data_IF_809586373013
#
_entry.id   IF_809586373013
#
_cell.length_a   1.000
_cell.length_b   1.000
_cell.length_c   1.000
_cell.angle_alpha   90.00
_cell.angle_beta   90.00
_cell.angle_gamma   90.00
#
_symmetry.space_group_name_H-M   'P 1'
#
loop_
_entity.id
_entity.type
_entity.pdbx_description
1 polymer ?
#
# COMPACT_ATOMS: atom_id res chain seq x y z
N UNK A 1 17.79 16.43 -9.56
CA UNK A 1 16.69 15.84 -10.17
C UNK A 1 15.27 16.02 -8.96
N UNK A 2 14.04 16.55 -9.67
CA UNK A 2 13.00 16.70 -8.87
C UNK A 2 12.30 15.44 -8.29
N UNK A 3 12.26 15.33 -6.93
CA UNK A 3 11.43 13.81 -6.38
C UNK A 3 10.57 13.78 -7.02
N UNK A 4 9.77 13.27 -8.15
CA UNK A 4 8.22 12.74 -7.98
C UNK A 4 8.21 12.02 -6.75
N UNK A 5 6.61 12.56 -6.70
CA UNK A 5 5.95 12.01 -5.15
C UNK A 5 5.91 10.21 -5.09
N UNK A 6 5.56 9.80 -6.13
CA UNK A 6 5.50 8.06 -6.79
C UNK A 6 7.15 7.95 -6.62
N UNK A 7 8.15 8.34 -6.69
CA UNK A 7 9.62 7.61 -6.58
C UNK A 7 9.77 7.84 -5.09
N UNK A 8 9.35 8.77 -4.01
CA UNK A 8 9.43 8.43 -2.61
C UNK A 8 8.09 7.36 -2.30
N UNK A 9 7.47 7.80 -2.76
CA UNK A 9 6.51 5.93 -1.84
C UNK A 9 7.19 4.79 -2.77
N UNK A 10 7.66 4.94 -3.47
CA UNK A 10 8.38 3.42 -4.21
C UNK A 10 9.57 3.26 -3.27
N UNK A 11 10.80 4.12 -3.01
CA UNK A 11 11.83 4.46 -2.11
C UNK A 11 11.50 4.11 -0.69
N UNK A 12 10.12 4.40 -0.17
CA UNK A 12 9.82 3.85 1.11
C UNK A 12 9.54 2.84 1.19
N UNK A 13 10.67 1.67 2.07
CA UNK A 13 10.44 0.36 1.95
C UNK A 13 9.12 0.12 3.28
N UNK A 14 8.16 -1.30 2.07
CA UNK A 14 7.36 -1.46 2.92
C UNK A 14 5.82 -0.85 2.67
N UNK A 15 5.77 0.68 2.02
CA UNK A 15 4.90 1.21 1.69
C UNK A 15 4.11 0.50 0.97
N UNK A 16 4.33 -0.24 -0.29
CA UNK A 16 3.84 -0.78 -1.87
C UNK A 16 3.00 -2.22 -1.02
N UNK A 17 4.41 -2.74 -0.22
CA UNK A 17 3.70 -3.50 0.39
C UNK A 17 2.10 -3.57 1.46
N UNK A 18 2.03 -2.31 2.57
CA UNK A 18 0.87 -2.04 3.04
C UNK A 18 -0.23 -1.81 1.85
N UNK A 19 -0.48 -1.46 0.41
CA UNK A 19 -0.93 -0.91 -0.13
C UNK A 19 -1.57 -2.19 -0.61
N UNK A 20 -0.28 -3.19 -1.02
CA UNK A 20 -1.07 -4.72 -1.46
C UNK A 20 -1.70 -5.19 -0.13
N UNK A 21 -1.05 -5.46 0.54
CA UNK A 21 -2.15 -5.98 1.85
C UNK A 21 -3.11 -5.66 1.76
N UNK A 22 -3.46 -4.22 1.72
CA UNK A 22 -4.91 -3.47 2.70
C UNK A 22 -5.64 -4.32 0.99
N UNK A 23 -5.76 -4.09 -0.28
CA UNK A 23 -6.02 -4.13 -1.32
C UNK A 23 -6.81 -5.87 -1.59
N UNK A 24 -5.61 -6.77 -0.75
CA UNK A 24 -5.74 -8.03 -0.88
C UNK A 24 -7.04 -8.38 0.38
N UNK A 25 -6.94 -7.47 1.17
CA UNK A 25 -7.90 -8.12 2.45
C UNK A 25 -8.27 -6.99 3.19
N UNK A 26 -9.42 -6.81 2.42
CA UNK A 26 -10.50 -5.79 2.78
C UNK A 26 -10.72 -5.30 3.96
N UNK A 27 -10.99 -4.69 5.16
CA UNK A 27 -11.33 -4.22 6.49
C UNK A 27 -10.22 -5.51 7.33
N UNK A 28 -8.99 -5.01 6.85
CA UNK A 28 -7.84 -5.35 7.82
C UNK A 28 -7.25 -5.01 9.13
N UNK A 29 -7.62 -5.41 9.80
CA UNK A 29 -6.25 -4.48 11.18
C UNK A 29 -5.50 -3.94 11.28
N UNK A 30 -5.32 -2.56 11.66
CA UNK A 30 -3.81 -2.04 11.75
C UNK A 30 -3.37 -3.12 12.35
N UNK A 31 -3.00 -4.01 13.18
CA UNK A 31 -2.70 -5.00 14.19
C UNK A 31 -2.41 -6.21 12.65
N UNK A 32 -2.41 -6.26 11.82
CA UNK A 32 -2.50 -7.16 10.72
C UNK A 32 -1.26 -6.82 9.80
N UNK A 33 -1.32 -5.25 9.40
CA UNK A 33 0.07 -4.67 8.77
C UNK A 33 1.27 -5.03 9.30
N UNK A 34 1.20 -4.71 11.20
CA UNK A 34 2.19 -5.01 11.99
C UNK A 34 2.71 -6.75 12.31
N UNK A 35 1.50 -7.51 12.11
CA UNK A 35 1.82 -8.90 11.77
C UNK A 35 2.60 -10.19 10.49
N UNK A 36 2.23 -8.91 9.43
CA UNK A 36 1.96 -9.78 8.18
C UNK A 36 2.69 -8.96 7.27
N UNK A 37 2.84 -7.71 7.48
CA UNK A 37 3.50 -6.87 6.50
C UNK A 37 5.03 -6.29 6.89
N UNK A 38 5.26 -5.85 8.40
CA UNK A 38 6.28 -5.27 8.60
C UNK A 38 6.29 -5.14 10.01
N UNK A 39 7.39 -5.26 11.44
CA UNK A 39 7.51 -5.06 12.16
C UNK A 39 8.28 -4.15 12.43
N UNK A 40 8.59 -3.58 11.46
CA UNK A 40 9.39 -2.05 11.87
C UNK A 40 8.66 -0.85 12.54
N UNK A 41 8.99 -0.31 13.77
CA UNK A 41 8.72 0.46 14.71
C UNK A 41 8.02 1.91 13.38
N UNK A 42 8.83 2.13 12.84
CA UNK A 42 8.41 2.93 11.27
C UNK A 42 6.98 2.41 10.77
N UNK A 43 6.26 1.72 10.93
CA UNK A 43 4.79 0.97 10.26
C UNK A 43 3.74 1.87 10.56
N UNK A 44 4.08 2.49 12.01
CA UNK A 44 3.18 3.43 12.55
C UNK A 44 3.09 4.43 11.90
N UNK A 45 4.21 5.69 11.38
CA UNK A 45 4.32 6.78 10.60
C UNK A 45 4.13 6.87 9.42
N UNK A 46 4.33 5.49 8.72
CA UNK A 46 4.23 5.27 7.23
C UNK A 46 2.53 4.77 7.28
N UNK A 47 2.12 4.35 7.48
CA UNK A 47 0.39 3.73 7.50
C UNK A 47 -0.14 5.25 7.79
N UNK A 48 0.23 6.25 8.94
CA UNK A 48 -0.15 7.49 9.18
C UNK A 48 -0.45 8.37 7.82
N UNK A 49 1.12 9.01 7.34
CA UNK A 49 1.33 9.10 5.71
C UNK A 49 0.81 8.79 4.60
N UNK A 50 0.85 7.86 4.75
CA UNK A 50 -0.54 6.96 3.55
C UNK A 50 -2.07 7.34 3.66
N UNK A 51 -2.39 7.66 4.98
CA UNK A 51 -3.77 8.50 5.32
C UNK A 51 -3.83 9.70 5.29
N UNK A 52 -2.92 10.58 5.35
CA UNK A 52 -2.34 11.81 5.16
C UNK A 52 -2.64 12.29 3.80
N UNK A 53 -1.96 11.16 2.80
CA UNK A 53 -2.12 11.17 1.47
C UNK A 53 -3.36 10.76 0.88
N UNK A 54 -4.43 9.85 1.54
CA UNK A 54 -5.56 10.13 1.50
C UNK A 54 -5.57 8.76 0.05
N UNK A 55 -4.40 8.12 0.63
CA UNK A 55 -4.89 6.45 -0.20
C UNK A 55 -5.45 5.33 0.54
N UNK A 56 -5.30 6.00 2.18
CA UNK A 56 -5.88 4.78 3.51
C UNK A 56 -6.37 5.79 4.11
N UNK A 57 -8.06 4.96 4.44
CA UNK A 57 -8.90 5.50 5.71
C UNK A 57 -8.59 4.61 6.62
N UNK A 58 -8.38 4.91 8.19
CA UNK A 58 -8.53 4.30 9.38
C UNK A 58 -9.76 4.79 10.01
N UNK A 59 -9.98 3.95 10.23
CA UNK A 59 -11.32 3.89 10.91
C UNK A 59 -11.64 2.92 12.56
N UNK A 60 -12.11 3.45 13.71
CA UNK A 60 -12.30 2.96 14.71
C UNK A 60 -13.04 1.40 14.59
N UNK A 61 -12.99 0.30 15.06
CA UNK A 61 -13.21 -0.36 15.33
C UNK A 61 -13.51 -1.19 16.41
N UNK A 62 -15.34 -0.95 17.10
CA UNK A 62 -15.18 -1.35 18.31
C UNK A 62 -14.91 -0.26 19.47
N UNK A 63 -14.66 -1.81 20.56
CA UNK A 63 -13.78 -1.07 21.66
C UNK A 63 -12.43 -1.06 21.81
N UNK A 64 -11.34 -0.29 21.97
CA UNK A 64 -10.12 -0.30 22.08
C UNK A 64 -9.30 0.39 21.41
N UNK A 65 -8.09 0.37 21.23
CA UNK A 65 -7.30 0.56 20.28
C UNK A 65 -6.94 0.15 18.44
N UNK A 66 -8.28 -0.95 18.40
CA UNK A 66 -8.30 -1.17 16.82
C UNK A 66 -9.02 -0.54 15.89
N UNK A 67 -8.19 -0.40 15.06
CA UNK A 67 -8.45 0.34 13.29
C UNK A 67 -8.53 -0.61 12.25
N UNK A 68 -9.38 -0.61 11.58
CA UNK A 68 -9.81 -1.14 10.34
C UNK A 68 -8.96 -0.40 9.46
N UNK A 69 -8.05 -1.04 8.60
CA UNK A 69 -7.35 0.34 7.07
C UNK A 69 -8.78 -0.06 5.78
N UNK A 70 -8.86 0.58 5.17
CA UNK A 70 -9.35 0.82 4.07
C UNK A 70 -9.17 1.57 2.82
N UNK A 71 -8.56 0.77 1.77
CA UNK A 71 -8.59 1.84 0.61
C UNK A 71 -9.34 2.70 0.01
N UNK A 72 -9.03 4.47 0.14
CA UNK A 72 -9.66 5.37 0.00
C UNK A 72 -9.84 4.63 -2.49
N UNK A 73 -10.62 5.49 -2.83
CA UNK A 73 -10.85 5.53 -4.61
C UNK A 73 -9.29 5.63 -5.05
N UNK A 74 -8.97 6.66 -4.33
CA UNK A 74 -7.47 7.43 -5.15
C UNK A 74 -6.47 6.11 -4.67
N UNK A 75 -6.64 5.01 -3.44
CA UNK A 75 -5.64 4.23 -2.72
C UNK A 75 -5.57 2.76 -4.04
N UNK A 76 -7.36 2.43 -4.03
CA UNK A 76 -7.53 1.57 -5.31
C UNK A 76 -6.78 2.04 -6.53
N UNK A 77 -6.80 3.06 -7.14
CA UNK A 77 -6.45 3.31 -8.62
C UNK A 77 -5.15 3.28 -8.37
N UNK A 78 -4.00 3.55 -7.31
CA UNK A 78 -2.51 3.33 -7.48
C UNK A 78 -2.35 2.09 -7.16
N UNK A 79 -3.43 1.14 -6.49
CA UNK A 79 -3.22 -0.43 -6.21
C UNK A 79 -3.34 -0.61 -8.02
N UNK A 80 -4.04 -0.70 -8.27
CA UNK A 80 -3.94 -1.11 -9.64
C UNK A 80 -3.51 -0.93 -11.03
N UNK A 81 -2.39 0.39 -10.64
CA UNK A 81 -1.15 0.63 -11.49
C UNK A 81 0.13 0.15 -11.19
N UNK A 82 -0.28 -0.33 -9.82
CA UNK A 82 1.17 -0.91 -9.29
C UNK A 82 1.00 -2.31 -9.52
N UNK A 83 -0.28 -2.58 -9.66
CA UNK A 83 -0.39 -4.48 -10.05
C UNK A 83 -0.08 -4.37 -12.09
N UNK A 84 -0.61 -3.53 -12.69
CA UNK A 84 -0.42 -3.58 -14.09
C UNK A 84 1.11 -3.20 -14.45
N UNK A 85 1.75 -2.13 -13.28
CA UNK A 85 3.30 -2.17 -13.69
C UNK A 85 3.62 -3.78 -13.54
N UNK A 86 3.34 -3.91 -12.19
CA UNK A 86 4.49 -5.62 -11.86
C UNK A 86 3.81 -6.13 -12.87
N UNK A 87 2.97 -6.56 -13.43
CA UNK A 87 2.42 -7.42 -14.50
C UNK A 87 3.29 -7.02 -16.22
N UNK A 88 3.40 -6.01 -16.02
CA UNK A 88 4.47 -5.28 -17.22
C UNK A 88 5.56 -5.95 -17.00
N UNK A 89 6.31 -6.08 -15.65
CA UNK A 89 7.69 -6.28 -15.39
C UNK A 89 8.21 -7.91 -15.38
N UNK A 90 6.58 -8.71 -15.06
CA UNK A 90 6.66 -10.09 -15.30
C UNK A 90 6.63 -10.52 -16.96
N UNK A 91 5.80 -9.65 -17.76
CA UNK A 91 6.08 -10.05 -18.94
C UNK A 91 7.47 -9.59 -19.70
N UNK A 92 8.10 -9.94 -19.75
CA UNK A 92 9.19 -9.81 -21.10
C UNK A 92 8.76 -9.42 -22.37
N UNK A 93 8.94 -8.31 -23.00
CA UNK A 93 8.91 -7.59 -23.88
C UNK A 93 9.44 -8.40 -25.49
N UNK A 94 9.99 -9.75 -25.09
CA UNK A 94 10.45 -10.22 -25.92
C UNK A 94 9.45 -11.36 -26.81
N UNK A 95 8.46 -12.05 -26.50
CA UNK A 95 7.59 -12.88 -26.81
C UNK A 95 7.02 -12.88 -28.52
N UNK A 96 6.78 -11.28 -28.90
CA UNK A 96 5.94 -10.95 -29.77
C UNK A 96 6.95 -11.16 -31.12
N UNK A 97 8.02 -11.81 -31.26
CA UNK A 97 9.09 -11.74 -31.88
C UNK A 97 9.55 -13.19 -32.96
N UNK A 98 8.40 -14.52 -32.63
CA UNK A 98 8.48 -15.44 -33.20
C UNK A 98 7.31 -16.13 -33.74
#
# INVERSE_FOLDING_TARGET
MSRTRIGGLLESANTVDILLYVHDHPMCLRSDIYRKVSRNAHTREKIDMLCDESLLIMEPAGKGNRCVLTLTEKGRRIVCLLLEAEETLRHGVDEDLL
#
